data_IF_205363979136
#
_entry.id   IF_205363979136
#
_cell.length_a   1.000
_cell.length_b   1.000
_cell.length_c   1.000
_cell.angle_alpha   90.00
_cell.angle_beta   90.00
_cell.angle_gamma   90.00
#
_symmetry.space_group_name_H-M   'P 1'
#
loop_
_entity.id
_entity.type
_entity.pdbx_description
1 polymer ?
#
# COMPACT_ATOMS: atom_id res chain seq x y z
N UNK A 1 -7.47 -0.83 31.05
CA UNK A 1 -8.37 -0.27 30.54
C UNK A 1 -7.26 1.15 29.98
N UNK A 2 -6.06 1.49 30.62
CA UNK A 2 -5.52 2.67 30.46
C UNK A 2 -4.57 2.54 29.08
N UNK A 3 -4.31 1.67 28.32
CA UNK A 3 -3.27 1.24 27.81
C UNK A 3 -3.88 0.39 26.68
N UNK A 4 -5.54 0.38 26.24
CA UNK A 4 -6.14 0.21 25.65
C UNK A 4 -6.98 1.46 24.98
N UNK A 5 -7.22 2.29 24.83
CA UNK A 5 -7.29 3.34 24.62
C UNK A 5 -5.92 3.96 23.81
N UNK A 6 -4.68 3.72 24.26
CA UNK A 6 -3.29 4.36 23.35
C UNK A 6 -3.66 4.25 22.42
N UNK A 7 -3.76 2.54 21.97
CA UNK A 7 -3.68 2.10 20.83
C UNK A 7 -4.53 2.81 19.44
N UNK A 8 -5.65 2.68 19.80
CA UNK A 8 -6.58 3.22 18.73
C UNK A 8 -6.75 4.51 18.66
N UNK A 9 -6.12 5.36 19.76
CA UNK A 9 -5.38 7.11 19.65
C UNK A 9 -4.72 7.03 18.98
N UNK A 10 -3.56 6.22 19.28
CA UNK A 10 -2.19 6.15 18.28
C UNK A 10 -2.15 5.81 16.49
N UNK A 11 -3.35 5.14 16.62
CA UNK A 11 -3.56 4.75 14.76
C UNK A 11 -3.88 6.14 13.96
N UNK A 12 -4.80 6.28 14.56
CA UNK A 12 -5.86 7.57 14.65
C UNK A 12 -4.95 8.97 14.45
N UNK A 13 -4.12 9.22 15.73
CA UNK A 13 -3.50 10.16 15.81
C UNK A 13 -1.97 10.29 15.09
N UNK A 14 -1.02 9.03 14.56
CA UNK A 14 -0.85 8.71 13.49
C UNK A 14 -1.24 9.06 12.01
N UNK A 15 -2.06 8.62 11.47
CA UNK A 15 -2.84 9.16 10.49
C UNK A 15 -3.06 10.49 10.41
N UNK A 16 -3.55 11.00 11.15
CA UNK A 16 -3.78 12.48 11.18
C UNK A 16 -2.49 13.27 11.30
N UNK A 17 -1.45 12.77 12.07
CA UNK A 17 -0.16 13.85 12.02
C UNK A 17 0.65 13.67 10.75
N UNK A 18 -0.19 12.41 9.88
CA UNK A 18 0.43 12.18 8.47
C UNK A 18 -0.32 13.42 7.82
N UNK A 19 -1.42 13.20 7.86
CA UNK A 19 -2.15 14.18 7.12
C UNK A 19 -2.08 15.93 7.02
N UNK A 20 -1.72 16.25 8.74
CA UNK A 20 -1.12 17.93 8.89
C UNK A 20 -0.04 17.58 8.35
N UNK A 21 0.87 16.47 8.74
CA UNK A 21 2.36 17.09 8.07
C UNK A 21 2.44 16.74 6.50
N UNK A 22 1.97 16.11 5.62
CA UNK A 22 1.75 15.58 4.32
C UNK A 22 0.96 17.21 3.83
N UNK A 23 -0.08 17.18 3.91
CA UNK A 23 -0.58 18.29 3.74
C UNK A 23 -0.71 19.72 4.47
N UNK A 24 -0.34 20.06 5.38
CA UNK A 24 -0.62 21.51 6.23
C UNK A 24 1.08 21.99 5.85
N UNK A 25 2.10 20.92 6.46
CA UNK A 25 2.84 21.20 6.01
C UNK A 25 4.46 21.23 4.88
N UNK A 26 3.85 20.71 4.07
CA UNK A 26 4.30 20.36 2.74
C UNK A 26 4.14 21.44 1.69
N UNK A 27 3.42 22.23 1.42
CA UNK A 27 3.17 23.60 0.97
C UNK A 27 4.19 24.46 1.31
N UNK A 28 4.35 24.85 2.95
CA UNK A 28 5.51 25.50 3.62
C UNK A 28 6.74 25.22 3.14
N UNK A 29 7.01 23.96 3.66
CA UNK A 29 8.20 23.31 3.44
C UNK A 29 9.19 22.65 2.14
N UNK A 30 7.89 23.09 1.33
CA UNK A 30 8.53 22.44 -0.27
C UNK A 30 8.81 24.13 -0.37
N UNK A 31 8.42 25.15 -0.13
CA UNK A 31 8.37 26.94 -0.46
C UNK A 31 9.82 27.03 0.04
N UNK A 32 10.24 26.02 1.30
CA UNK A 32 11.29 26.79 2.34
C UNK A 32 12.80 26.24 2.19
N UNK A 33 12.67 24.56 1.11
CA UNK A 33 14.01 23.94 1.15
C UNK A 33 13.73 22.75 -0.03
N UNK A 34 12.42 22.96 -0.68
CA UNK A 34 11.81 22.43 -2.09
C UNK A 34 11.16 21.13 -1.78
N UNK A 35 11.29 19.96 -2.70
CA UNK A 35 10.29 19.24 -2.24
C UNK A 35 10.91 17.50 -1.97
N UNK A 36 12.21 17.46 -1.66
CA UNK A 36 12.89 16.98 -1.17
C UNK A 36 12.72 17.18 0.86
N UNK A 37 12.90 18.71 0.73
CA UNK A 37 12.70 18.81 2.18
C UNK A 37 11.66 18.44 2.85
N UNK A 38 10.50 18.01 2.04
CA UNK A 38 9.21 17.65 3.12
C UNK A 38 9.49 15.95 3.34
N UNK A 39 9.90 15.36 2.46
CA UNK A 39 10.54 13.99 2.24
C UNK A 39 11.39 13.64 3.87
N UNK A 40 11.81 14.44 3.80
CA UNK A 40 13.09 14.58 4.76
C UNK A 40 12.52 15.33 6.56
N UNK A 41 11.77 15.84 6.66
CA UNK A 41 11.04 16.16 7.52
C UNK A 41 9.51 15.50 7.58
N UNK A 42 8.73 14.58 7.25
CA UNK A 42 7.37 13.97 6.97
C UNK A 42 8.34 12.43 7.74
N UNK A 43 8.77 12.03 7.12
CA UNK A 43 9.30 10.62 7.19
C UNK A 43 9.87 10.37 8.52
N UNK A 44 10.80 11.08 9.86
CA UNK A 44 11.21 10.91 10.69
C UNK A 44 10.47 10.82 11.74
N UNK A 45 9.57 12.14 11.55
CA UNK A 45 8.12 12.11 12.42
C UNK A 45 7.28 10.78 12.32
N UNK A 46 6.72 10.02 11.24
CA UNK A 46 6.41 9.11 11.19
C UNK A 46 7.05 7.91 11.44
N UNK A 47 8.22 7.47 11.68
CA UNK A 47 9.06 6.58 11.70
C UNK A 47 9.19 6.67 13.88
N UNK A 48 9.67 7.90 13.81
CA UNK A 48 9.37 8.11 15.91
C UNK A 48 7.85 7.34 16.10
N UNK A 49 7.09 7.92 15.68
CA UNK A 49 5.89 7.82 15.88
C UNK A 49 5.64 6.17 15.77
N UNK A 50 5.95 5.28 14.89
CA UNK A 50 6.04 3.90 14.59
C UNK A 50 7.03 2.95 15.52
N UNK A 51 8.42 3.91 15.86
CA UNK A 51 9.06 3.17 17.48
C UNK A 51 8.36 3.45 18.62
N UNK A 52 7.69 4.26 18.93
CA UNK A 52 6.85 4.48 19.72
C UNK A 52 5.77 3.44 20.38
N UNK A 53 5.37 3.17 19.00
CA UNK A 53 4.14 2.06 19.19
C UNK A 53 4.49 0.50 19.38
N UNK A 54 6.01 0.72 18.60
CA UNK A 54 6.92 -1.15 18.96
C UNK A 54 7.04 -1.61 20.36
N UNK A 55 7.77 0.02 20.42
CA UNK A 55 7.98 -0.16 22.18
C UNK A 55 6.78 -0.13 23.38
N UNK A 56 5.73 0.31 22.83
CA UNK A 56 4.88 0.67 23.80
C UNK A 56 4.15 -0.83 23.68
N UNK A 57 4.28 -1.70 22.57
CA UNK A 57 2.77 -2.49 22.38
C UNK A 57 3.79 -4.22 22.59
N UNK A 58 4.98 -4.18 22.16
CA UNK A 58 5.72 -5.38 21.91
C UNK A 58 5.24 -6.12 23.37
N UNK A 59 5.10 -7.53 23.37
CA UNK A 59 5.43 -8.16 24.74
C UNK A 59 6.66 -9.20 24.43
N UNK A 60 6.57 -9.77 25.54
CA UNK A 60 8.01 -10.81 25.07
C UNK A 60 7.50 -11.92 24.85
N UNK A 61 6.09 -12.62 24.81
CA UNK A 61 5.59 -13.92 24.41
C UNK A 61 5.99 -13.91 22.82
N UNK A 62 6.49 -15.22 22.47
CA UNK A 62 7.05 -15.93 21.77
C UNK A 62 5.80 -16.57 20.44
N UNK A 63 4.50 -17.33 21.15
CA UNK A 63 4.18 -17.57 20.94
C UNK A 63 3.36 -17.11 18.98
N UNK A 64 3.54 -18.13 18.38
CA UNK A 64 2.93 -17.51 16.84
C UNK A 64 3.68 -16.65 15.77
N UNK A 65 4.71 -15.91 16.76
CA UNK A 65 5.84 -15.08 15.85
C UNK A 65 6.91 -16.02 14.95
N UNK A 66 6.71 -17.15 14.93
CA UNK A 66 7.84 -17.91 14.16
C UNK A 66 7.86 -17.46 12.94
N UNK A 67 6.93 -17.42 11.94
CA UNK A 67 7.21 -16.56 10.36
C UNK A 67 7.70 -15.23 10.34
N UNK A 68 7.42 -14.56 11.31
CA UNK A 68 8.54 -13.14 11.86
C UNK A 68 9.63 -12.87 11.89
N UNK A 69 10.12 -14.15 12.93
CA UNK A 69 11.34 -14.49 12.93
C UNK A 69 12.31 -14.81 11.99
N UNK A 70 11.45 -15.81 10.81
CA UNK A 70 11.48 -16.38 10.08
C UNK A 70 12.03 -14.97 8.79
N UNK A 71 10.82 -14.24 8.79
CA UNK A 71 11.23 -13.04 7.75
C UNK A 71 12.19 -12.12 8.19
N UNK A 72 12.98 -11.93 9.60
CA UNK A 72 13.66 -10.73 10.04
C UNK A 72 14.83 -11.62 9.81
N UNK A 73 15.13 -12.95 10.00
CA UNK A 73 16.34 -13.40 9.91
C UNK A 73 16.86 -13.86 8.14
N UNK A 74 15.64 -13.66 7.58
CA UNK A 74 16.24 -13.31 5.84
C UNK A 74 16.22 -12.29 5.63
N UNK A 75 16.39 -10.98 6.60
CA UNK A 75 17.02 -9.95 6.10
C UNK A 75 18.45 -9.84 6.63
N UNK A 76 19.05 -10.65 7.60
CA UNK A 76 20.44 -10.65 7.83
C UNK A 76 21.32 -10.73 6.52
N UNK A 77 21.35 -11.75 5.79
CA UNK A 77 22.17 -11.65 4.66
C UNK A 77 21.72 -10.68 3.73
N UNK A 78 21.18 -10.28 2.98
CA UNK A 78 20.57 -8.69 2.80
C UNK A 78 21.40 -7.70 3.20
N UNK A 79 21.20 -7.29 4.87
CA UNK A 79 22.25 -6.45 5.57
C UNK A 79 23.50 -6.39 5.44
N UNK A 80 24.06 -7.67 5.70
CA UNK A 80 25.58 -7.80 5.29
C UNK A 80 26.27 -7.59 3.96
N UNK A 81 25.51 -8.22 2.82
CA UNK A 81 25.72 -8.02 1.25
C UNK A 81 25.32 -6.61 0.54
N UNK A 82 24.82 -5.89 1.52
CA UNK A 82 24.67 -4.25 1.43
C UNK A 82 25.77 -3.61 1.78
N UNK A 83 26.09 -3.79 3.71
CA UNK A 83 27.27 -3.02 4.44
C UNK A 83 28.98 -3.90 3.22
N UNK A 84 28.69 -4.98 3.08
CA UNK A 84 29.87 -5.48 2.47
C UNK A 84 30.17 -5.03 1.23
N UNK A 85 29.22 -4.31 0.12
CA UNK A 85 29.24 -4.25 -1.17
C UNK A 85 28.52 -2.96 -1.64
N UNK A 86 27.98 -2.47 -0.84
CA UNK A 86 27.14 -0.78 -1.48
C UNK A 86 28.35 0.28 -0.57
N UNK A 87 27.94 1.45 -1.05
CA UNK A 87 28.61 2.86 -0.11
C UNK A 87 27.62 3.01 1.00
N UNK A 88 28.18 2.84 1.78
CA UNK A 88 27.09 3.25 3.26
C UNK A 88 26.41 4.90 2.66
N UNK A 89 24.89 4.70 2.78
CA UNK A 89 24.32 5.87 2.82
C UNK A 89 22.68 5.86 3.51
N UNK A 90 22.11 7.15 3.18
CA UNK A 90 20.96 7.10 3.77
C UNK A 90 19.89 5.96 3.90
N UNK A 91 20.35 5.47 2.56
CA UNK A 91 19.45 4.58 1.83
C UNK A 91 19.53 2.55 2.60
N UNK A 92 20.35 2.63 3.06
CA UNK A 92 21.00 1.64 4.04
C UNK A 92 20.19 1.47 5.30
N UNK A 93 20.14 2.75 5.87
CA UNK A 93 19.07 3.05 6.93
C UNK A 93 17.72 2.88 6.76
N UNK A 94 16.75 3.52 5.77
CA UNK A 94 15.45 3.24 5.17
C UNK A 94 15.37 1.74 4.77
N UNK A 95 16.01 1.76 3.93
CA UNK A 95 15.73 0.09 3.62
C UNK A 95 15.42 -1.29 4.44
N UNK A 96 16.37 -1.04 5.67
CA UNK A 96 16.58 -1.90 6.70
C UNK A 96 15.24 -1.37 7.68
N UNK A 97 14.89 -0.45 7.78
CA UNK A 97 14.36 0.05 9.22
C UNK A 97 12.82 0.01 8.43
N UNK A 98 12.30 -0.04 7.04
CA UNK A 98 10.92 -0.12 6.88
C UNK A 98 10.52 -1.83 6.97
N UNK A 99 11.30 -2.81 6.30
CA UNK A 99 10.93 -3.76 6.35
C UNK A 99 10.60 -4.61 8.36
N UNK A 100 11.74 -3.77 8.52
CA UNK A 100 11.69 -3.95 10.35
C UNK A 100 10.82 -3.64 11.30
N UNK A 101 10.24 -2.16 11.27
CA UNK A 101 9.12 -1.42 11.76
C UNK A 101 7.82 -2.21 11.49
N UNK A 102 7.99 -3.00 9.79
CA UNK A 102 6.90 -3.48 9.19
C UNK A 102 6.66 -4.67 10.08
N UNK A 103 7.48 -5.71 10.34
CA UNK A 103 7.39 -6.74 11.15
C UNK A 103 7.20 -6.90 12.22
N UNK A 104 7.73 -5.92 13.03
CA UNK A 104 7.40 -5.10 14.58
C UNK A 104 6.24 -4.59 14.74
N UNK A 105 5.55 -4.18 13.63
CA UNK A 105 3.53 -3.99 13.90
C UNK A 105 3.12 -4.82 13.89
N UNK A 106 3.70 -5.93 12.71
CA UNK A 106 2.97 -7.02 12.96
C UNK A 106 3.05 -8.00 14.00
N UNK A 107 3.86 -8.18 14.53
CA UNK A 107 4.17 -8.59 15.96
C UNK A 107 3.48 -7.93 17.14
N UNK A 108 3.63 -6.44 17.59
CA UNK A 108 3.33 -5.91 18.27
C UNK A 108 1.44 -5.95 18.23
N UNK A 109 1.00 -6.11 17.14
CA UNK A 109 -0.64 -6.13 16.71
C UNK A 109 -1.29 -7.40 17.12
N UNK A 110 -0.74 -8.62 16.94
CA UNK A 110 -0.76 -9.81 17.36
C UNK A 110 -0.52 -10.08 18.81
N UNK A 111 0.25 -9.38 19.07
CA UNK A 111 0.08 -9.66 21.19
C UNK A 111 -1.13 -8.61 21.68
N UNK A 112 -1.27 -7.49 20.63
CA UNK A 112 -2.88 -6.92 21.16
C UNK A 112 -3.74 -7.92 20.67
N UNK A 113 -4.09 -8.46 19.97
CA UNK A 113 -5.08 -8.87 19.36
C UNK A 113 -5.84 -10.08 20.20
N UNK A 114 -4.63 -10.60 21.22
CA UNK A 114 -4.69 -11.77 22.09
C UNK A 114 -5.57 -11.51 23.32
N UNK A 115 -6.23 -10.64 23.23
CA UNK A 115 -7.14 -9.65 24.81
C UNK A 115 -8.16 -9.25 24.07
N UNK A 116 -9.48 -10.58 24.40
CA UNK A 116 -10.30 -10.34 24.13
C UNK A 116 -11.43 -9.39 23.49
N UNK A 117 -10.63 -8.08 24.74
CA UNK A 117 -11.52 -6.56 24.73
C UNK A 117 -11.16 -6.32 23.12
N UNK A 118 -9.86 -6.29 22.93
CA UNK A 118 -9.30 -5.51 21.65
C UNK A 118 -9.63 -6.19 20.44
N UNK A 119 -10.76 -7.27 20.24
CA UNK A 119 -11.38 -7.33 19.00
C UNK A 119 -12.44 -6.36 18.75
N UNK A 120 -12.95 -6.71 19.68
CA UNK A 120 -14.22 -5.63 19.88
C UNK A 120 -13.90 -3.77 19.24
N UNK A 121 -12.85 -3.22 19.95
CA UNK A 121 -12.24 -2.53 20.02
C UNK A 121 -11.63 -2.35 18.20
N UNK A 122 -11.14 -2.93 17.67
CA UNK A 122 -10.79 -2.81 16.64
C UNK A 122 -11.74 -3.41 15.72
N UNK A 123 -12.95 -3.65 15.42
CA UNK A 123 -14.13 -3.56 14.58
C UNK A 123 -14.62 -1.58 14.53
N UNK A 124 -14.44 -1.16 15.60
CA UNK A 124 -14.53 0.49 15.83
C UNK A 124 -13.53 1.26 15.35
N UNK A 125 -12.32 1.01 15.39
CA UNK A 125 -11.23 0.82 14.49
C UNK A 125 -11.52 1.36 13.06
N UNK A 126 -11.75 0.21 12.62
CA UNK A 126 -11.98 -0.43 11.00
C UNK A 126 -13.17 1.12 10.41
N UNK A 127 -14.21 0.80 11.61
CA UNK A 127 -14.80 1.91 11.08
C UNK A 127 -14.61 3.24 10.96
N UNK A 128 -13.56 3.57 12.17
CA UNK A 128 -13.29 4.75 12.17
C UNK A 128 -12.69 5.13 11.28
N UNK A 129 -11.14 4.00 10.79
CA UNK A 129 -10.70 4.27 9.90
C UNK A 129 -11.14 4.40 8.30
N UNK A 130 -12.14 3.93 8.18
CA UNK A 130 -13.18 3.97 6.98
C UNK A 130 -13.16 5.26 6.82
N UNK A 131 -14.46 5.96 7.54
CA UNK A 131 -14.55 7.31 7.91
C UNK A 131 -13.51 8.63 7.72
N UNK A 132 -12.25 8.27 8.39
CA UNK A 132 -11.08 8.88 8.09
C UNK A 132 -10.53 9.01 6.99
N UNK A 133 -10.51 7.67 6.14
CA UNK A 133 -10.04 7.26 5.02
C UNK A 133 -10.58 7.45 3.79
N UNK A 134 -12.21 8.18 3.79
CA UNK A 134 -12.99 8.87 3.24
C UNK A 134 -12.87 10.19 2.78
N UNK A 135 -12.74 10.74 4.20
CA UNK A 135 -12.23 12.38 4.60
C UNK A 135 -11.04 12.92 3.58
N UNK A 136 -9.92 11.89 4.26
CA UNK A 136 -8.61 11.88 3.63
C UNK A 136 -8.50 12.23 2.27
N UNK A 137 -9.64 10.88 1.75
CA UNK A 137 -9.48 11.05 0.14
C UNK A 137 -10.19 12.39 -0.60
N UNK A 138 -11.25 12.11 0.32
CA UNK A 138 -12.30 13.73 -1.06
C UNK A 138 -11.03 15.09 -0.25
N UNK A 139 -10.68 15.23 1.07
CA UNK A 139 -9.29 16.08 1.06
C UNK A 139 -8.34 16.30 -0.29
N UNK A 140 -8.20 14.92 -0.65
CA UNK A 140 -6.54 15.13 -1.61
C UNK A 140 -7.54 14.93 -2.77
N UNK A 141 -8.59 14.80 -3.16
CA UNK A 141 -9.34 15.08 -4.26
C UNK A 141 -9.40 16.76 -4.34
N UNK A 142 -9.99 17.11 -3.40
CA UNK A 142 -10.08 18.71 -3.11
C UNK A 142 -8.94 19.23 -3.57
N UNK A 143 -7.83 19.47 -3.34
CA UNK A 143 -6.39 19.86 -2.75
C UNK A 143 -6.15 19.53 -4.60
N UNK A 144 -5.93 18.11 -5.14
CA UNK A 144 -6.01 17.75 -6.70
C UNK A 144 -6.88 18.75 -7.54
N UNK A 145 -7.60 18.92 -7.11
CA UNK A 145 -8.52 19.55 -8.48
C UNK A 145 -8.34 21.13 -8.42
N UNK A 146 -8.03 21.54 -6.91
CA UNK A 146 -7.97 23.25 -6.81
C UNK A 146 -6.63 23.93 -6.63
N UNK A 147 -6.01 22.87 -6.11
CA UNK A 147 -4.04 23.46 -5.97
C UNK A 147 -3.52 23.34 -7.54
N UNK A 148 -4.32 22.31 -7.83
CA UNK A 148 -3.35 21.73 -8.89
C UNK A 148 -3.78 22.93 -10.67
N UNK A 149 -4.43 23.67 -10.18
CA UNK A 149 -4.86 24.59 -10.97
C UNK A 149 -3.46 25.65 -11.46
N UNK A 150 -2.71 25.39 -10.40
CA UNK A 150 -1.25 25.80 -10.58
C UNK A 150 -0.27 24.67 -11.52
N UNK A 151 -0.37 24.30 -12.88
CA UNK A 151 0.00 23.03 -13.14
C UNK A 151 0.91 22.33 -13.07
N UNK A 152 1.81 22.71 -11.83
CA UNK A 152 3.14 22.48 -11.81
C UNK A 152 3.46 20.99 -10.92
N UNK A 153 2.77 21.14 -9.79
CA UNK A 153 3.45 20.04 -8.94
C UNK A 153 2.19 19.33 -8.12
N UNK A 154 2.06 18.01 -9.62
CA UNK A 154 1.49 16.96 -9.10
C UNK A 154 1.83 16.33 -7.70
N UNK A 155 1.34 16.16 -6.87
CA UNK A 155 2.16 15.48 -5.60
C UNK A 155 2.05 14.07 -5.35
N UNK A 156 1.65 13.39 -6.47
CA UNK A 156 1.17 12.25 -5.97
C UNK A 156 0.73 11.27 -5.10
N UNK A 157 -0.23 12.22 -4.60
CA UNK A 157 -0.75 12.14 -3.63
C UNK A 157 -2.04 10.25 -3.71
N UNK A 158 -1.70 9.73 -3.31
CA UNK A 158 -2.80 8.58 -3.48
C UNK A 158 -3.77 8.48 -2.34
N UNK A 159 -4.79 8.92 -2.63
CA UNK A 159 -6.23 8.48 -1.60
C UNK A 159 -6.56 7.01 -1.01
N UNK A 160 -5.99 7.34 0.16
CA UNK A 160 -6.30 6.28 0.78
C UNK A 160 -7.37 5.66 1.22
N UNK A 161 -8.87 5.26 -0.20
CA UNK A 161 -10.14 4.81 -0.22
C UNK A 161 -10.61 3.39 0.23
N UNK A 162 -9.73 2.65 -0.34
CA UNK A 162 -9.77 1.38 0.32
C UNK A 162 -10.37 1.00 1.55
N UNK A 163 -10.28 1.48 2.49
CA UNK A 163 -10.79 1.06 4.02
C UNK A 163 -12.23 1.19 3.88
N UNK A 164 -12.40 2.46 3.31
CA UNK A 164 -13.96 2.87 2.63
C UNK A 164 -14.81 1.91 2.12
N UNK A 165 -14.07 2.03 0.88
CA UNK A 165 -14.41 0.95 -0.08
C UNK A 165 -14.73 -0.47 0.85
N UNK A 166 -13.83 -1.12 0.97
CA UNK A 166 -14.11 -2.67 1.66
C UNK A 166 -15.05 -2.71 2.87
N UNK A 167 -15.09 -1.47 3.85
CA UNK A 167 -16.05 -1.44 4.57
C UNK A 167 -18.03 -1.22 4.06
N UNK A 168 -17.93 -0.19 3.06
CA UNK A 168 -19.14 -0.12 2.50
C UNK A 168 -19.47 -1.56 1.74
N UNK A 169 -18.58 -1.85 1.23
CA UNK A 169 -19.04 -3.45 0.08
C UNK A 169 -19.55 -4.33 1.51
N UNK A 170 -18.33 -4.43 2.40
CA UNK A 170 -19.42 -5.56 3.46
C UNK A 170 -20.57 -5.40 4.13
N UNK A 171 -20.99 -3.87 4.50
CA UNK A 171 -22.24 -3.49 4.84
C UNK A 171 -23.05 -3.28 4.09
N UNK A 172 -23.05 -3.87 2.31
CA UNK A 172 -23.84 -3.43 1.49
C UNK A 172 -24.66 -2.35 0.95
N UNK A 173 -23.52 -1.30 1.36
CA UNK A 173 -23.79 0.45 1.34
C UNK A 173 -23.29 0.40 -0.16
N UNK A 174 -24.81 0.22 -1.36
CA UNK A 174 -24.67 0.73 -2.58
C UNK A 174 -23.67 2.39 -3.03
N UNK A 175 -24.57 3.57 -2.22
CA UNK A 175 -24.14 4.53 -2.27
C UNK A 175 -22.20 5.09 -1.39
N UNK A 176 -22.31 4.42 -0.69
CA UNK A 176 -20.54 4.57 -0.15
C UNK A 176 -19.71 3.43 -1.06
N UNK A 177 -20.16 2.65 -1.49
CA UNK A 177 -19.64 1.77 -2.48
C UNK A 177 -19.13 2.17 -3.82
N UNK A 178 -20.48 2.97 -4.26
CA UNK A 178 -20.03 3.88 -5.79
C UNK A 178 -19.41 5.14 -5.32
N UNK A 179 -19.48 5.31 -4.74
CA UNK A 179 -19.00 7.15 -4.18
C UNK A 179 -17.26 6.99 -4.13
N UNK A 180 -17.16 5.20 -3.03
CA UNK A 180 -15.63 5.26 -3.53
C UNK A 180 -14.88 5.02 -5.00
N UNK A 181 -15.39 4.17 -5.54
CA UNK A 181 -15.27 3.97 -6.87
C UNK A 181 -15.34 5.12 -7.66
N UNK A 182 -15.74 6.06 -7.72
CA UNK A 182 -15.93 7.64 -8.10
C UNK A 182 -14.76 8.82 -7.86
N UNK A 183 -14.35 8.48 -6.05
CA UNK A 183 -13.07 8.87 -5.61
C UNK A 183 -12.39 8.55 -6.20
N UNK A 184 -12.08 6.92 -6.17
CA UNK A 184 -10.79 6.29 -7.07
C UNK A 184 -10.88 6.74 -8.37
N UNK A 185 -12.02 6.52 -9.39
CA UNK A 185 -12.09 6.94 -10.59
C UNK A 185 -11.30 8.54 -10.62
N UNK A 186 -11.61 9.71 -10.24
CA UNK A 186 -11.26 11.21 -9.93
C UNK A 186 -10.17 11.31 -9.71
N UNK A 187 -9.62 10.20 -8.67
CA UNK A 187 -8.06 11.00 -8.11
C UNK A 187 -7.24 10.39 -10.02
N UNK A 188 -7.90 9.72 -10.90
CA UNK A 188 -6.60 9.12 -11.74
C UNK A 188 -5.45 7.85 -11.01
N UNK A 189 -5.60 7.67 -10.33
CA UNK A 189 -4.44 6.38 -9.61
C UNK A 189 -5.10 5.16 -10.49
N UNK A 190 -4.76 4.70 -11.50
CA UNK A 190 -4.75 3.25 -11.96
C UNK A 190 -5.16 2.26 -11.35
N UNK A 191 -3.71 2.05 -10.54
CA UNK A 191 -3.71 0.99 -9.49
C UNK A 191 -4.79 1.10 -8.52
N UNK A 192 -5.09 1.98 -7.85
CA UNK A 192 -6.19 2.29 -6.90
C UNK A 192 -7.24 1.49 -7.38
N UNK A 193 -8.09 1.78 -8.87
CA UNK A 193 -8.84 1.42 -9.53
C UNK A 193 -8.75 0.00 -9.66
N UNK A 194 -7.48 -0.28 -10.14
CA UNK A 194 -7.68 -2.15 -10.56
C UNK A 194 -7.61 -2.59 -8.86
N UNK A 195 -7.04 -2.26 -8.09
CA UNK A 195 -7.41 -2.76 -6.63
C UNK A 195 -8.91 -2.80 -6.20
N UNK A 196 -9.27 -1.48 -6.52
CA UNK A 196 -10.91 -1.85 -6.02
C UNK A 196 -11.75 -2.58 -6.87
N UNK A 197 -11.67 -2.66 -8.20
CA UNK A 197 -12.25 -3.86 -9.28
C UNK A 197 -11.93 -5.09 -8.74
N UNK A 198 -10.77 -5.55 -7.94
CA UNK A 198 -10.13 -6.73 -8.10
C UNK A 198 -10.80 -6.95 -6.65
N UNK A 199 -10.48 -6.09 -5.73
CA UNK A 199 -11.35 -6.27 -4.38
C UNK A 199 -12.88 -7.25 -4.61
N UNK A 200 -13.65 -5.91 -5.72
CA UNK A 200 -15.48 -5.89 -5.51
C UNK A 200 -15.42 -7.53 -6.37
N UNK A 201 -14.62 -8.01 -7.28
CA UNK A 201 -14.81 -9.18 -8.05
C UNK A 201 -14.76 -10.23 -7.14
N UNK A 202 -13.35 -10.59 -6.42
CA UNK A 202 -13.28 -11.08 -5.11
C UNK A 202 -14.49 -11.87 -3.98
N UNK A 203 -14.93 -10.20 -3.81
CA UNK A 203 -15.99 -9.91 -2.42
C UNK A 203 -17.16 -10.47 -3.06
N UNK A 204 -17.40 -10.75 -4.16
CA UNK A 204 -18.92 -11.41 -4.99
C UNK A 204 -18.42 -12.73 -4.80
N UNK A 205 -17.50 -13.56 -5.58
CA UNK A 205 -17.26 -14.60 -5.69
C UNK A 205 -17.07 -15.52 -4.35
N UNK A 206 -16.48 -14.79 -3.41
CA UNK A 206 -16.86 -15.91 -2.01
C UNK A 206 -18.32 -15.32 -1.45
N UNK A 207 -19.31 -14.31 -1.61
CA UNK A 207 -20.05 -14.02 -0.97
C UNK A 207 -21.30 -14.68 -1.85
N UNK A 208 -21.12 -14.98 -2.72
CA UNK A 208 -22.42 -15.73 -3.60
C UNK A 208 -23.78 -15.64 -3.35
N UNK A 209 -23.76 -16.27 -1.65
CA UNK A 209 -24.72 -16.46 -1.66
C UNK A 209 -26.28 -15.20 -1.22
N UNK A 210 -25.54 -14.01 -1.36
CA UNK A 210 -26.65 -13.00 -1.45
C UNK A 210 -26.39 -12.02 -2.48
N UNK A 211 -26.66 -12.69 -3.53
CA UNK A 211 -26.12 -12.34 -4.96
C UNK A 211 -27.73 -11.59 -5.74
N UNK A 212 -29.20 -11.17 -5.29
CA UNK A 212 -29.36 -10.80 -5.62
C UNK A 212 -29.73 -8.91 -5.25
N UNK A 213 -29.18 -8.58 -4.53
CA UNK A 213 -28.87 -6.97 -4.06
C UNK A 213 -27.40 -6.33 -4.48
N UNK A 214 -26.68 -7.56 -4.98
CA UNK A 214 -25.11 -7.51 -5.63
C UNK A 214 -25.22 -7.42 -7.16
N UNK A 215 -25.95 -7.89 -7.65
CA UNK A 215 -26.36 -8.01 -9.42
C UNK A 215 -26.66 -6.51 -9.37
N UNK A 216 -27.80 -5.71 -8.76
CA UNK A 216 -27.92 -4.18 -8.92
C UNK A 216 -26.82 -3.27 -8.57
N UNK A 217 -25.58 -3.79 -7.53
CA UNK A 217 -24.45 -3.16 -7.27
C UNK A 217 -23.58 -3.44 -9.03
N UNK A 218 -23.43 -4.32 -9.33
CA UNK A 218 -22.33 -4.44 -10.39
C UNK A 218 -23.19 -4.15 -11.93
N UNK A 219 -24.41 -3.82 -12.10
CA UNK A 219 -25.24 -3.13 -13.18
C UNK A 219 -25.29 -1.71 -12.84
N UNK A 220 -25.30 -1.29 -11.57
CA UNK A 220 -25.01 -0.24 -10.61
C UNK A 220 -23.78 0.66 -11.28
N UNK A 221 -22.39 -0.60 -11.04
CA UNK A 221 -21.10 -0.01 -11.37
C UNK A 221 -21.51 0.04 -12.78
N UNK A 222 -21.73 -0.86 -13.98
CA UNK A 222 -21.26 -0.80 -15.16
C UNK A 222 -22.11 0.16 -16.04
N UNK A 223 -23.61 0.78 -14.98
CA UNK A 223 -24.38 2.75 -15.61
C UNK A 223 -23.50 3.60 -15.06
N UNK A 224 -23.15 3.02 -14.22
CA UNK A 224 -22.61 4.36 -14.03
C UNK A 224 -20.67 4.90 -14.57
N UNK A 225 -19.96 4.33 -14.95
CA UNK A 225 -19.44 3.58 -15.57
C UNK A 225 -19.45 4.33 -17.25
N UNK A 226 -20.73 3.91 -17.40
CA UNK A 226 -21.23 3.77 -18.72
C UNK A 226 -22.06 5.78 -18.93
N UNK A 227 -22.76 5.82 -17.90
CA UNK A 227 -23.21 7.60 -18.05
C UNK A 227 -22.18 7.89 -17.72
N UNK A 228 -21.55 8.37 -16.82
CA UNK A 228 -19.91 9.17 -16.40
C UNK A 228 -18.91 8.97 -17.91
N UNK A 229 -18.92 7.96 -18.50
CA UNK A 229 -18.07 7.55 -19.70
C UNK A 229 -18.55 8.59 -20.86
N UNK A 230 -20.39 8.41 -21.04
CA UNK A 230 -20.64 9.47 -22.11
C UNK A 230 -21.03 10.85 -21.98
N UNK A 231 -21.36 11.55 -20.61
CA UNK A 231 -22.05 12.54 -20.66
C UNK A 231 -21.28 13.89 -20.10
N UNK A 232 -20.05 13.45 -18.98
CA UNK A 232 -19.44 14.65 -18.49
C UNK A 232 -17.99 14.30 -18.67
N UNK A 233 -17.92 13.40 -18.71
CA UNK A 233 -16.11 13.28 -18.60
C UNK A 233 -14.61 13.56 -19.79
N UNK A 234 -15.52 13.56 -20.82
CA UNK A 234 -14.09 13.60 -22.04
C UNK A 234 -13.32 14.64 -21.78
N UNK A 235 -13.72 15.68 -21.04
CA UNK A 235 -12.31 16.37 -21.02
C UNK A 235 -11.82 16.90 -19.45
N UNK A 236 -12.28 15.95 -18.56
CA UNK A 236 -11.36 15.49 -17.51
C UNK A 236 -10.03 15.17 -17.62
N UNK A 237 -9.47 15.73 -16.83
CA UNK A 237 -7.96 15.04 -16.33
C UNK A 237 -7.59 13.75 -16.30
N UNK A 238 -8.71 13.27 -15.62
CA UNK A 238 -8.56 11.52 -14.99
C UNK A 238 -8.67 10.62 -16.37
N UNK A 239 -10.11 11.31 -16.70
CA UNK A 239 -10.40 10.77 -18.29
C UNK A 239 -9.05 10.50 -19.20
N UNK A 240 -8.99 12.16 -19.43
CA UNK A 240 -8.16 12.13 -20.76
C UNK A 240 -6.41 11.40 -20.52
N UNK A 241 -6.14 11.30 -18.84
CA UNK A 241 -4.78 10.57 -18.98
C UNK A 241 -5.28 8.78 -18.95
N UNK A 242 -6.76 8.18 -19.30
CA UNK A 242 -6.93 7.11 -19.27
C UNK A 242 -6.93 6.77 -20.82
N UNK A 243 -7.61 7.80 -21.68
CA UNK A 243 -7.96 8.02 -22.94
C UNK A 243 -6.49 8.05 -23.76
N UNK A 244 -5.89 8.64 -23.61
CA UNK A 244 -4.11 8.87 -23.61
C UNK A 244 -3.28 7.12 -23.47
N UNK A 245 -3.98 6.74 -22.10
CA UNK A 245 -3.16 4.91 -21.91
C UNK A 245 -3.77 4.38 -22.73
N UNK A 246 -4.83 4.33 -23.31
CA UNK A 246 -5.59 3.46 -24.15
C UNK A 246 -5.14 3.72 -25.80
N UNK A 247 -4.94 4.83 -26.32
CA UNK A 247 -4.41 5.50 -27.33
C UNK A 247 -3.06 4.93 -27.56
N UNK A 248 -2.46 5.43 -26.11
CA UNK A 248 -1.03 4.56 -26.63
C UNK A 248 -0.74 3.28 -26.85
N UNK A 249 -1.24 2.56 -25.79
CA UNK A 249 -1.61 0.87 -26.18
C UNK A 249 -1.90 0.22 -27.34
N UNK A 250 -2.56 1.37 -28.06
CA UNK A 250 -2.88 1.10 -29.73
C UNK A 250 -1.73 1.43 -30.56
N UNK A 251 -0.88 2.24 -30.33
CA UNK A 251 0.33 2.36 -30.90
C UNK A 251 1.26 1.60 -30.92
N UNK A 252 1.82 1.65 -32.71
CA UNK A 252 2.84 0.48 -33.68
C UNK A 252 4.17 1.32 -32.59
N UNK A 253 4.16 2.10 -32.24
CA UNK A 253 5.46 3.01 -31.70
C UNK A 253 5.83 2.51 -30.11
N UNK A 254 7.08 1.58 -29.82
CA UNK A 254 7.28 1.02 -28.44
C UNK A 254 8.20 2.22 -27.87
N UNK A 255 8.19 3.47 -28.21
CA UNK A 255 8.45 4.66 -27.62
C UNK A 255 7.38 5.43 -26.92
N UNK A 256 6.17 5.44 -27.92
CA UNK A 256 4.32 5.78 -27.22
C UNK A 256 4.21 4.76 -26.07
N UNK A 257 4.57 3.55 -26.35
CA UNK A 257 4.10 2.32 -25.62
C UNK A 257 5.41 2.70 -23.97
N UNK A 258 5.96 2.39 -24.20
CA UNK A 258 6.94 2.77 -22.90
C UNK A 258 6.77 3.83 -22.15
N UNK A 259 6.11 5.16 -23.13
CA UNK A 259 5.73 6.31 -22.02
C UNK A 259 4.59 6.18 -21.15
N UNK A 260 3.69 4.80 -21.74
CA UNK A 260 2.85 4.59 -20.32
C UNK A 260 3.01 3.78 -19.69
N UNK A 261 3.90 3.23 -19.94
CA UNK A 261 4.30 2.52 -18.66
C UNK A 261 5.20 3.62 -17.49
N UNK A 262 5.53 4.63 -18.11
CA UNK A 262 6.41 5.33 -17.12
C UNK A 262 7.59 5.25 -16.94
N UNK A 263 8.43 4.49 -17.51
CA UNK A 263 9.80 3.78 -17.37
C UNK A 263 9.83 3.03 -16.95
N UNK A 264 8.99 2.18 -16.43
CA UNK A 264 8.86 1.16 -15.68
C UNK A 264 9.75 -0.45 -16.59
N UNK A 265 9.16 -0.22 -17.35
CA UNK A 265 10.53 -1.02 -18.28
C UNK A 265 12.18 -0.94 -18.15
N UNK A 266 12.34 0.45 -18.39
CA UNK A 266 13.71 0.72 -18.29
C UNK A 266 14.04 0.40 -16.63
N UNK A 267 13.12 0.22 -15.41
CA UNK A 267 13.18 0.61 -14.43
C UNK A 267 13.52 -1.42 -14.22
N UNK A 268 12.41 -2.26 -14.51
CA UNK A 268 12.97 -3.82 -14.79
C UNK A 268 14.16 -4.01 -15.61
N UNK A 269 14.64 -3.38 -16.90
CA UNK A 269 15.99 -3.88 -17.69
C UNK A 269 17.08 -3.39 -16.54
N UNK A 270 17.14 -2.09 -16.12
CA UNK A 270 18.20 -1.58 -14.92
C UNK A 270 18.22 -2.41 -14.29
N UNK A 271 17.23 -3.05 -13.27
CA UNK A 271 17.32 -4.01 -12.33
C UNK A 271 18.43 -5.21 -13.26
N UNK A 272 17.54 -5.87 -14.26
CA UNK A 272 17.84 -7.16 -14.58
C UNK A 272 19.06 -7.13 -15.16
N UNK A 273 20.12 -6.25 -15.81
CA UNK A 273 21.11 -5.87 -15.90
C UNK A 273 21.97 -5.38 -14.81
N UNK A 274 21.61 -5.57 -13.87
CA UNK A 274 22.61 -5.27 -12.72
C UNK A 274 23.18 -6.72 -11.67
N UNK A 275 21.63 -7.11 -12.12
CA UNK A 275 21.62 -8.72 -10.96
C UNK A 275 22.42 -9.74 -11.95
N UNK A 276 23.79 -10.35 -10.76
CA UNK A 276 24.40 -11.67 -11.00
C UNK A 276 23.13 -12.63 -10.95
N UNK A 277 23.64 -13.94 -11.16
CA UNK A 277 22.71 -14.76 -10.68
C UNK A 277 22.82 -15.32 -9.15
N UNK A 278 23.63 -15.02 -8.18
CA UNK A 278 23.38 -15.16 -7.01
C UNK A 278 22.79 -14.21 -6.38
N UNK A 279 22.71 -12.51 -6.62
CA UNK A 279 21.96 -11.64 -6.51
C UNK A 279 20.24 -12.20 -6.79
N UNK A 280 20.12 -12.70 -7.62
CA UNK A 280 18.54 -13.39 -7.16
C UNK A 280 18.16 -14.00 -6.59
N UNK A 281 18.96 -14.68 -5.37
CA UNK A 281 19.10 -15.58 -4.35
C UNK A 281 18.82 -14.99 -3.33
N UNK A 282 20.24 -14.18 -2.77
CA UNK A 282 19.84 -13.27 -1.79
C UNK A 282 19.87 -11.93 -1.64
N UNK A 283 19.66 -11.54 -2.74
CA UNK A 283 19.63 -9.66 -3.68
C UNK A 283 21.37 -8.87 -3.51
N UNK A 284 21.20 -7.84 -4.07
CA UNK A 284 22.14 -7.34 -4.33
C UNK A 284 22.14 -6.30 -2.71
N UNK A 285 21.94 -6.63 -2.16
CA UNK A 285 21.76 -6.37 -0.45
C UNK A 285 20.71 -5.20 -0.04
N UNK A 286 20.86 -4.71 1.01
CA UNK A 286 20.61 -3.36 1.43
C UNK A 286 20.82 -2.13 1.18
N UNK A 287 20.50 -0.81 0.96
CA UNK A 287 21.05 -0.03 0.21
C UNK A 287 21.60 0.11 -1.47
N UNK A 288 21.42 -1.08 -1.87
CA UNK A 288 21.47 -1.28 -2.98
C UNK A 288 20.67 -0.02 -3.95
N UNK A 289 21.37 0.14 -4.92
CA UNK A 289 20.94 1.17 -6.44
C UNK A 289 20.85 0.76 -8.00
N UNK A 290 20.05 1.38 -8.56
CA UNK A 290 20.33 0.69 -9.95
C UNK A 290 20.01 1.26 -10.49
N UNK A 291 20.90 1.63 -11.99
CA UNK A 291 20.70 2.46 -13.08
C UNK A 291 19.69 1.91 -14.30
N UNK A 292 18.73 3.18 -14.62
CA UNK A 292 18.01 3.42 -15.97
C UNK A 292 18.25 4.41 -16.61
N UNK A 293 17.74 4.31 -17.83
CA UNK A 293 18.06 5.18 -18.80
C UNK A 293 16.54 6.08 -18.95
N UNK A 294 16.49 7.03 -19.33
CA UNK A 294 14.95 7.31 -19.14
C UNK A 294 14.93 8.19 -20.50
N UNK A 295 14.40 7.92 -21.77
CA UNK A 295 14.57 8.64 -23.09
C UNK A 295 13.59 9.58 -23.23
N UNK A 296 13.03 10.01 -22.15
CA UNK A 296 11.76 11.05 -21.76
C UNK A 296 12.25 12.23 -21.28
N UNK A 297 13.38 12.29 -21.15
CA UNK A 297 14.07 13.49 -20.09
C UNK A 297 15.88 13.64 -20.46
N UNK A 298 16.35 14.19 -21.14
CA UNK A 298 17.53 14.45 -21.77
C UNK A 298 18.72 14.07 -20.50
N UNK A 299 19.15 12.79 -20.81
CA UNK A 299 20.16 12.91 -20.36
C UNK A 299 21.28 12.98 -18.60
N UNK A 300 19.62 12.32 -17.89
CA UNK A 300 20.40 12.37 -16.40
C UNK A 300 20.70 11.14 -16.36
N UNK A 301 21.90 10.95 -16.50
CA UNK A 301 23.14 9.78 -16.56
C UNK A 301 23.57 10.12 -14.90
N UNK A 302 22.98 10.06 -14.44
CA UNK A 302 23.54 10.48 -12.69
C UNK A 302 22.39 9.74 -11.34
N UNK A 303 21.26 9.30 -11.25
CA UNK A 303 20.47 9.46 -10.12
C UNK A 303 20.20 8.19 -10.49
N UNK A 304 20.79 6.84 -9.84
CA UNK A 304 20.73 5.36 -9.03
C UNK A 304 19.14 5.04 -8.08
N UNK A 305 18.61 4.70 -9.21
CA UNK A 305 17.20 4.84 -7.98
C UNK A 305 17.29 3.17 -7.04
N UNK A 306 17.03 3.55 -5.80
CA UNK A 306 17.22 3.04 -4.60
C UNK A 306 15.54 1.81 -4.68
N UNK A 307 15.16 2.17 -5.38
CA UNK A 307 13.04 1.89 -5.09
C UNK A 307 12.75 1.93 -6.60
N UNK A 308 12.59 0.61 -6.99
CA UNK A 308 12.00 0.14 -8.55
C UNK A 308 9.92 1.03 -7.67
N UNK A 309 9.39 1.18 -9.10
CA UNK A 309 7.92 1.19 -9.02
C UNK A 309 7.61 -0.54 -8.88
N UNK A 310 8.23 -1.28 -9.50
CA UNK A 310 7.53 -2.57 -9.63
C UNK A 310 7.83 -3.20 -8.11
N UNK A 311 7.04 -3.63 -6.71
CA UNK A 311 7.16 -4.26 -5.69
C UNK A 311 8.26 -5.64 -5.90
N UNK A 312 7.45 -6.83 -6.87
CA UNK A 312 8.01 -7.96 -6.67
C UNK A 312 9.55 -7.78 -6.86
N UNK A 313 9.72 -7.25 -8.09
CA UNK A 313 11.19 -6.94 -8.41
C UNK A 313 12.34 -6.25 -7.23
N UNK A 314 11.42 -4.96 -7.10
CA UNK A 314 12.50 -4.48 -5.71
C UNK A 314 12.75 -4.99 -4.69
N UNK A 315 12.01 -6.35 -4.44
CA UNK A 315 12.08 -6.93 -2.94
C UNK A 315 12.74 -8.08 -3.65
N UNK A 316 13.22 -8.79 -4.81
CA UNK A 316 13.91 -9.26 -5.50
C UNK A 316 15.16 -8.58 -5.22
N UNK A 317 15.45 -8.00 -5.73
CA UNK A 317 17.15 -7.11 -5.81
C UNK A 317 17.26 -6.57 -4.84
N UNK A 318 16.75 -6.12 -3.57
CA UNK A 318 17.05 -5.91 -2.28
C UNK A 318 17.23 -7.27 -1.34
N UNK A 319 16.62 -8.24 -0.88
CA UNK A 319 16.34 -9.04 -0.57
C UNK A 319 16.82 -10.65 -0.69
N UNK A 320 16.50 -10.65 -1.90
CA UNK A 320 16.52 -12.40 -2.41
C UNK A 320 15.12 -12.85 -2.53
N UNK A 321 14.90 -13.36 -3.96
CA UNK A 321 13.68 -14.70 -4.52
C UNK A 321 13.35 -14.89 -2.87
N UNK A 322 14.63 -15.71 -1.94
CA UNK A 322 13.49 -16.32 -0.73
C UNK A 322 12.82 -15.27 0.36
N UNK A 323 13.39 -14.22 0.03
CA UNK A 323 12.53 -13.03 1.17
C UNK A 323 11.43 -12.71 0.67
N UNK A 324 11.34 -12.45 -0.61
CA UNK A 324 10.14 -12.03 -1.75
C UNK A 324 9.02 -13.19 -1.77
N UNK A 325 9.41 -14.40 -1.76
CA UNK A 325 8.45 -15.36 -2.18
C UNK A 325 8.07 -15.76 -0.66
N UNK A 326 8.50 -15.88 0.29
CA UNK A 326 8.03 -16.00 2.26
C UNK A 326 7.34 -15.04 2.18
N UNK A 327 7.88 -13.97 1.74
CA UNK A 327 6.83 -12.82 2.53
C UNK A 327 5.52 -12.41 1.39
N UNK A 328 5.06 -12.59 0.41
CA UNK A 328 4.11 -12.88 -0.49
C UNK A 328 3.38 -14.20 -0.26
N UNK A 329 3.87 -15.36 0.13
CA UNK A 329 3.30 -16.24 0.70
C UNK A 329 2.35 -16.03 2.32
N UNK A 330 3.05 -15.28 3.11
CA UNK A 330 2.44 -14.46 4.32
C UNK A 330 0.93 -13.70 4.13
N UNK A 331 1.37 -12.95 3.24
CA UNK A 331 -0.18 -12.45 2.45
C UNK A 331 -0.88 -12.99 1.43
N UNK A 332 -0.63 -13.85 0.76
CA UNK A 332 -1.58 -14.38 0.32
C UNK A 332 -2.39 -15.56 1.06
N UNK A 333 -1.51 -16.36 2.06
CA UNK A 333 -2.17 -17.19 3.68
C UNK A 333 -3.20 -15.65 3.96
N UNK A 334 -3.28 -14.46 4.22
CA UNK A 334 -4.02 -13.47 4.59
C UNK A 334 -4.95 -13.72 3.35
N UNK A 335 -5.10 -13.68 2.51
CA UNK A 335 -6.25 -13.47 1.75
C UNK A 335 -6.97 -14.85 1.27
N UNK A 336 -6.17 -15.87 1.93
CA UNK A 336 -7.23 -17.29 2.09
C UNK A 336 -7.97 -16.87 3.09
N UNK A 337 -8.44 -16.31 3.90
CA UNK A 337 -9.41 -15.80 4.92
C UNK A 337 -10.35 -15.04 4.45
N UNK A 338 -10.83 -14.59 2.88
CA UNK A 338 -11.63 -14.23 2.71
C UNK A 338 -13.27 -14.52 2.72
N UNK A 339 -13.29 -15.98 3.15
CA UNK A 339 -14.37 -16.85 3.52
C UNK A 339 -15.02 -16.91 4.86
N UNK A 340 -13.99 -15.83 5.62
CA UNK A 340 -14.03 -16.27 6.94
C UNK A 340 -15.63 -15.16 7.10
N UNK A 341 -16.45 -15.83 8.06
CA UNK A 341 -17.43 -15.01 8.61
C UNK A 341 -17.39 -14.00 9.62
N UNK A 342 -16.05 -13.42 9.98
CA UNK A 342 -15.58 -12.73 10.93
C UNK A 342 -15.37 -11.32 10.41
N UNK A 343 -16.35 -10.48 10.26
CA UNK A 343 -15.94 -9.27 9.57
C UNK A 343 -15.03 -8.40 9.14
N UNK A 344 -13.79 -8.80 10.17
CA UNK A 344 -12.78 -7.55 10.65
C UNK A 344 -11.84 -8.67 10.29
N UNK A 345 -11.49 -9.94 10.28
CA UNK A 345 -10.56 -11.49 9.21
C UNK A 345 -11.36 -10.91 7.83
N UNK A 346 -12.30 -10.64 7.31
CA UNK A 346 -12.81 -10.76 6.04
C UNK A 346 -12.32 -9.37 5.69
N UNK A 347 -12.72 -8.08 6.71
CA UNK A 347 -12.00 -6.33 5.50
C UNK A 347 -10.66 -6.99 5.60
N UNK A 348 -9.69 -7.78 6.46
CA UNK A 348 -8.43 -7.62 6.61
C UNK A 348 -8.06 -8.20 5.47
N UNK A 349 -8.62 -9.43 5.04
CA UNK A 349 -8.14 -10.21 3.66
C UNK A 349 -8.63 -9.54 2.36
N UNK A 350 -9.31 -8.71 2.49
CA UNK A 350 -9.84 -7.80 1.26
C UNK A 350 -8.89 -6.92 1.13
N UNK A 351 -8.72 -6.11 1.74
CA UNK A 351 -7.39 -5.44 1.90
C UNK A 351 -6.53 -5.62 1.77
N UNK A 352 -5.64 -6.49 2.22
CA UNK A 352 -4.67 -7.48 1.80
C UNK A 352 -4.04 -7.48 0.17
N UNK A 353 -5.65 -7.67 -0.16
CA UNK A 353 -5.85 -7.82 -1.77
C UNK A 353 -5.44 -6.92 -2.50
N UNK A 354 -6.69 -5.94 -1.89
CA UNK A 354 -6.66 -4.39 -2.11
C UNK A 354 -5.25 -3.95 -2.80
N UNK A 355 -4.18 -4.02 -1.28
CA UNK A 355 -2.29 -3.42 -1.46
C UNK A 355 -1.82 -4.14 -2.20
N UNK A 356 -1.90 -5.67 -2.47
CA UNK A 356 -1.27 -6.07 -3.29
C UNK A 356 -1.32 -5.75 -5.05
N UNK A 357 -2.50 -5.45 -4.97
CA UNK A 357 -2.97 -4.90 -6.26
C UNK A 357 -2.36 -3.80 -6.59
N UNK A 358 -2.58 -2.94 -5.54
CA UNK A 358 -1.94 -1.72 -5.92
C UNK A 358 -0.22 -1.22 -6.02
N UNK A 359 0.11 -2.18 -5.21
CA UNK A 359 1.89 -2.26 -4.73
C UNK A 359 2.31 -2.91 -5.88
N UNK A 360 1.41 -3.51 -6.51
CA UNK A 360 2.39 -4.31 -8.02
C UNK A 360 2.80 -3.17 -8.15
N UNK A 361 2.32 -2.20 -8.27
CA UNK A 361 3.02 -1.01 -9.44
C UNK A 361 3.15 0.42 -8.69
N UNK A 362 4.08 -0.07 -7.06
CA UNK A 362 4.13 1.47 -6.39
C UNK A 362 5.14 0.56 -5.52
N UNK A 363 6.29 1.24 -5.22
CA UNK A 363 7.40 1.10 -4.07
C UNK A 363 6.16 1.61 -2.82
N UNK A 364 5.70 0.88 -2.25
CA UNK A 364 4.89 1.26 -0.63
C UNK A 364 4.82 0.69 0.30
N UNK A 365 4.74 -1.14 -0.06
CA UNK A 365 4.08 -2.05 0.44
C UNK A 365 4.66 -2.24 2.36
N UNK A 366 6.22 -1.67 2.87
CA UNK A 366 6.42 -1.43 4.24
C UNK A 366 6.10 -0.13 4.83
N UNK A 367 5.34 1.24 3.94
CA UNK A 367 5.57 2.08 4.13
C UNK A 367 3.28 2.20 4.64
N UNK A 368 2.75 1.11 4.16
CA UNK A 368 1.55 1.22 4.59
C UNK A 368 1.42 0.55 5.57
N UNK A 369 0.73 1.60 6.58
CA UNK A 369 0.40 1.32 8.01
C UNK A 369 -0.87 0.64 8.40
N UNK A 370 -1.57 -0.06 7.31
CA UNK A 370 -2.81 -0.55 7.83
C UNK A 370 -2.32 -1.73 7.51
N UNK A 371 -1.60 -2.11 6.45
CA UNK A 371 -1.54 -3.71 6.30
C UNK A 371 -0.33 -4.49 7.49
N UNK A 372 0.08 -4.03 8.14
CA UNK A 372 0.83 -5.02 8.97
C UNK A 372 -0.22 -5.30 9.78
N UNK A 373 -1.54 -4.52 10.44
CA UNK A 373 -1.82 -4.81 11.43
C UNK A 373 -3.27 -5.97 10.50
N UNK A 374 -3.77 -5.51 9.05
CA UNK A 374 -4.67 -6.28 8.37
C UNK A 374 -3.91 -8.02 8.39
N UNK A 375 -2.83 -8.18 8.19
CA UNK A 375 -1.67 -9.47 8.37
C UNK A 375 -1.97 -9.64 9.25
N UNK A 376 -1.50 -9.42 10.77
CA UNK A 376 -1.87 -9.84 11.83
C UNK A 376 -3.15 -10.25 12.49
N UNK A 377 -4.26 -9.54 12.11
CA UNK A 377 -5.53 -10.13 12.24
C UNK A 377 -5.82 -11.02 11.52
N UNK A 378 -5.61 -11.18 10.21
CA UNK A 378 -5.61 -12.44 9.54
C UNK A 378 -4.59 -13.51 10.14
N UNK A 379 -3.35 -13.85 10.65
CA UNK A 379 -2.62 -14.32 11.29
C UNK A 379 -3.18 -15.34 12.77
N UNK A 380 -3.86 -13.79 13.71
CA UNK A 380 -4.49 -14.71 15.07
C UNK A 380 -5.50 -15.14 14.81
N UNK A 381 -6.51 -14.99 13.64
CA UNK A 381 -7.49 -15.86 13.87
C UNK A 381 -7.43 -17.18 13.21
N UNK A 382 -6.19 -17.29 12.49
CA UNK A 382 -5.57 -18.82 12.26
C UNK A 382 -5.63 -19.46 13.73
N UNK A 383 -4.49 -18.76 14.23
CA UNK A 383 -4.11 -19.58 15.44
C UNK A 383 -5.43 -20.02 16.35
N UNK A 384 -6.26 -19.32 16.52
CA UNK A 384 -7.43 -19.14 17.42
C UNK A 384 -7.97 -20.93 17.30
N UNK A 385 -8.48 -21.04 15.31
CA UNK A 385 -9.07 -21.98 15.06
C UNK A 385 -8.43 -23.30 15.52
N UNK A 386 -7.10 -23.47 15.65
CA UNK A 386 -6.55 -24.67 15.88
C UNK A 386 -6.78 -24.91 17.58
N UNK A 387 -6.58 -23.96 18.37
CA UNK A 387 -6.84 -24.34 19.83
C UNK A 387 -8.39 -24.63 20.22
N UNK A 388 -9.15 -24.16 19.31
CA UNK A 388 -10.70 -24.81 19.68
C UNK A 388 -11.36 -25.79 19.24
N UNK A 389 -10.59 -26.55 18.30
CA UNK A 389 -10.54 -27.49 17.66
C UNK A 389 -9.36 -28.66 18.15
N UNK A 390 -8.26 -28.53 19.22
CA UNK A 390 -7.27 -29.37 19.82
C UNK A 390 -7.88 -29.08 21.13
#
# INVERSE_FOLDING_TARGET
MRNKVILLRYLLLAQLVYIVAVYGFSPIINNAIGTEGTVYFVRPISYFLDLLFIVFFIKRDQRGKSSLRFLLFLLIPSLLIGIMFNSFSSRHITDLLFPLIFLFKISATLDVLKVREYRAEFLIFVKKLAVASLISSLLMLFVFYFVSYNKLNYLGLTPLIQPYFVTSLQNSNLIGTLGALAIAFFSGKRAIMLGSIVVFFFYLVFNITRLTKKFILGAGITVFIGINFLIFLSDSTAFLKLNRTIESLTSDDQEVISSVFSSRSSEIEGIMDEMSGMDYVFGKGIGSTFKFQNDSFQLYNKEALGNAHFSPLTLVFKYGIIFAVCFYLLMFRGIMQLRSRDKVVQFSALFILAVIVEYLFSYGLFIDRYLPMAIAVVLFAKINRGTINA
#
